data_IF_279009762979
#
_entry.id   IF_279009762979
#
_cell.length_a   1.000
_cell.length_b   1.000
_cell.length_c   1.000
_cell.angle_alpha   90.00
_cell.angle_beta   90.00
_cell.angle_gamma   90.00
#
_symmetry.space_group_name_H-M   'P 1'
#
loop_
_entity.id
_entity.type
_entity.pdbx_description
1 polymer ?
#
# COMPACT_ATOMS: atom_id res chain seq x y z
N UNK A 1 11.05 10.59 24.84
CA UNK A 1 11.33 9.89 23.56
C UNK A 1 10.74 8.95 23.28
N UNK A 2 10.78 7.48 23.63
CA UNK A 2 10.54 5.89 23.54
C UNK A 2 8.68 5.65 23.37
N UNK A 3 8.27 6.65 24.41
CA UNK A 3 6.54 6.63 24.15
C UNK A 3 6.02 7.18 22.60
N UNK A 4 6.71 8.37 22.12
CA UNK A 4 6.31 8.62 21.16
C UNK A 4 6.54 7.79 19.96
N UNK A 5 7.78 6.88 19.90
CA UNK A 5 7.99 6.19 18.60
C UNK A 5 7.57 4.92 19.01
N UNK A 6 7.07 4.27 19.74
CA UNK A 6 6.16 3.01 20.32
C UNK A 6 5.30 3.74 19.41
N UNK A 7 4.24 4.56 20.35
CA UNK A 7 2.81 5.30 19.31
C UNK A 7 3.33 5.05 18.02
N UNK A 8 4.05 5.75 17.31
CA UNK A 8 3.96 5.77 16.02
C UNK A 8 4.29 4.07 15.05
N UNK A 9 5.32 3.13 15.52
CA UNK A 9 5.10 1.94 15.26
C UNK A 9 3.66 1.50 15.25
N UNK A 10 2.79 1.81 16.48
CA UNK A 10 1.67 1.05 16.69
C UNK A 10 1.11 1.53 15.31
N UNK A 11 0.56 2.86 15.23
CA UNK A 11 0.16 3.48 14.03
C UNK A 11 0.29 2.50 12.84
N UNK A 12 1.71 2.49 12.44
CA UNK A 12 2.51 2.12 11.32
C UNK A 12 2.05 0.43 10.96
N UNK A 13 1.85 -0.27 11.80
CA UNK A 13 1.54 -1.41 12.18
C UNK A 13 -0.08 -1.43 11.46
N UNK A 14 -1.00 -0.53 12.54
CA UNK A 14 -2.35 -0.34 12.11
C UNK A 14 -2.71 -0.17 10.81
N UNK A 15 -1.88 0.74 10.10
CA UNK A 15 -1.78 0.97 8.50
C UNK A 15 -1.90 -0.26 7.89
N UNK A 16 -0.94 -1.00 8.63
CA UNK A 16 -0.20 -1.84 7.67
C UNK A 16 -1.40 -2.83 7.33
N UNK A 17 -2.13 -3.48 8.37
CA UNK A 17 -3.43 -4.06 9.33
C UNK A 17 -4.36 -3.58 8.06
N UNK A 18 -5.04 -2.81 7.74
CA UNK A 18 -6.08 -2.12 6.81
C UNK A 18 -5.65 -2.76 5.28
N UNK A 19 -3.94 -2.18 4.52
CA UNK A 19 -4.06 -2.04 3.84
C UNK A 19 -3.69 -4.08 2.90
N UNK A 20 -3.58 -4.72 4.19
CA UNK A 20 -3.85 -6.23 4.13
C UNK A 20 -4.95 -6.36 4.08
N UNK A 21 -5.94 -6.20 4.47
CA UNK A 21 -7.47 -6.39 4.46
C UNK A 21 -7.68 -5.53 2.67
N UNK A 22 -7.47 -4.58 2.28
CA UNK A 22 -8.04 -4.05 1.52
C UNK A 22 -6.80 -4.74 -0.04
N UNK A 23 -5.83 -5.62 0.31
CA UNK A 23 -4.70 -6.85 -0.60
C UNK A 23 -5.98 -8.07 -0.91
N UNK A 24 -6.21 -8.21 0.30
CA UNK A 24 -7.16 -9.84 0.22
C UNK A 24 -8.17 -9.20 -0.60
N UNK A 25 -8.95 -8.82 -0.34
CA UNK A 25 -10.48 -8.02 -1.34
C UNK A 25 -9.86 -7.80 -2.56
N UNK A 26 -9.05 -7.48 -3.21
CA UNK A 26 -8.87 -7.14 -4.60
C UNK A 26 -7.88 -8.22 -5.00
N UNK A 27 -7.43 -9.27 -3.95
CA UNK A 27 -7.35 -10.83 -4.84
C UNK A 27 -8.50 -11.45 -4.94
N UNK A 28 -9.23 -11.23 -3.91
CA UNK A 28 -10.55 -11.92 -3.93
C UNK A 28 -11.32 -11.36 -5.16
N UNK A 29 -11.42 -10.10 -5.74
CA UNK A 29 -11.78 -9.64 -6.83
C UNK A 29 -11.17 -9.90 -8.01
N UNK A 30 -9.75 -10.15 -8.05
CA UNK A 30 -9.01 -10.70 -9.29
C UNK A 30 -9.36 -12.01 -9.58
N UNK A 31 -9.42 -12.65 -8.66
CA UNK A 31 -9.89 -14.09 -8.99
C UNK A 31 -11.42 -14.76 -9.12
N UNK A 32 -12.50 -13.66 -8.64
CA UNK A 32 -13.62 -13.97 -9.47
C UNK A 32 -13.75 -13.19 -10.70
N UNK A 33 -12.99 -12.29 -11.08
CA UNK A 33 -12.46 -12.13 -12.58
C UNK A 33 -12.27 -13.20 -13.14
N UNK A 34 -10.77 -13.49 -13.09
CA UNK A 34 -10.44 -14.40 -13.77
C UNK A 34 -11.01 -15.71 -13.74
N UNK A 35 -12.11 -16.20 -12.73
CA UNK A 35 -12.58 -17.79 -12.78
C UNK A 35 -14.12 -17.51 -13.66
N UNK A 36 -14.51 -16.33 -13.05
CA UNK A 36 -16.17 -16.70 -13.94
C UNK A 36 -16.21 -15.85 -15.54
N UNK A 37 -15.51 -14.45 -15.87
CA UNK A 37 -15.40 -14.45 -16.91
C UNK A 37 -17.06 -13.71 -17.29
N UNK A 38 -17.25 -14.03 -18.68
CA UNK A 38 -18.71 -13.71 -18.52
C UNK A 38 -19.38 -14.51 -18.06
N UNK A 39 -19.17 -15.66 -17.01
CA UNK A 39 -20.39 -15.70 -16.31
C UNK A 39 -20.02 -14.94 -15.10
N UNK A 40 -19.65 -13.73 -14.91
CA UNK A 40 -19.78 -13.00 -13.60
C UNK A 40 -20.67 -12.60 -13.03
N UNK A 41 -21.11 -13.07 -11.94
CA UNK A 41 -22.31 -12.86 -11.06
C UNK A 41 -21.80 -11.14 -10.71
N UNK A 42 -22.84 -10.27 -11.83
CA UNK A 42 -22.10 -8.97 -12.05
C UNK A 42 -22.90 -8.02 -10.17
N UNK A 43 -23.80 -8.31 -9.68
CA UNK A 43 -24.25 -8.20 -7.95
C UNK A 43 -23.34 -7.90 -6.98
N UNK A 44 -22.57 -9.25 -7.19
CA UNK A 44 -21.86 -9.87 -5.72
C UNK A 44 -20.95 -9.63 -6.72
N UNK A 45 -20.17 -8.97 -7.81
CA UNK A 45 -18.66 -8.28 -8.12
C UNK A 45 -18.51 -7.15 -7.62
N UNK A 46 -19.81 -6.32 -7.64
CA UNK A 46 -19.74 -4.58 -7.27
C UNK A 46 -20.01 -4.80 -6.02
N UNK A 47 -20.73 -5.48 -5.54
CA UNK A 47 -20.47 -5.35 -3.51
C UNK A 47 -18.73 -5.85 -3.12
N UNK A 48 -18.25 -6.52 -3.86
CA UNK A 48 -16.84 -6.70 -3.59
C UNK A 48 -16.04 -5.39 -3.70
N UNK A 49 -16.17 -4.94 -4.91
CA UNK A 49 -15.77 -3.82 -5.26
C UNK A 49 -16.38 -2.31 -4.48
N UNK A 50 -17.06 -2.43 -3.73
CA UNK A 50 -17.94 -1.19 -2.88
C UNK A 50 -17.22 -1.34 -1.47
N UNK A 51 -16.72 -3.07 -1.42
CA UNK A 51 -16.07 -3.27 -0.15
C UNK A 51 -14.11 -2.68 0.04
N UNK A 52 -13.85 -3.06 -1.12
CA UNK A 52 -12.66 -2.44 -2.18
C UNK A 52 -12.76 -1.05 -1.30
N UNK A 53 -13.71 -0.22 -1.73
CA UNK A 53 -13.55 1.24 -2.29
C UNK A 53 -13.60 1.64 -0.30
N UNK A 54 -14.39 0.95 0.44
CA UNK A 54 -14.99 0.96 1.87
C UNK A 54 -13.33 0.95 2.38
N UNK A 55 -12.77 -0.15 1.99
CA UNK A 55 -11.16 -0.18 2.55
C UNK A 55 -10.52 0.91 2.41
N UNK A 56 -10.23 1.20 1.27
CA UNK A 56 -9.85 2.25 0.84
C UNK A 56 -9.75 3.55 1.30
N UNK A 57 -11.19 3.95 1.86
CA UNK A 57 -11.60 5.05 2.60
C UNK A 57 -11.29 5.47 4.37
N UNK A 58 -11.40 3.99 4.72
CA UNK A 58 -10.75 3.81 6.08
C UNK A 58 -8.91 4.38 6.20
N UNK A 59 -8.68 3.87 5.01
CA UNK A 59 -6.96 3.87 5.32
C UNK A 59 -6.62 5.67 4.33
N UNK A 60 -7.75 6.13 4.30
CA UNK A 60 -7.75 7.72 3.56
C UNK A 60 -7.86 8.17 5.00
N UNK A 61 -8.87 7.98 5.70
CA UNK A 61 -9.36 8.63 7.32
C UNK A 61 -8.08 8.21 7.89
N UNK A 62 -7.65 7.25 8.13
CA UNK A 62 -6.85 6.96 9.24
C UNK A 62 -5.09 8.00 8.56
N UNK A 63 -4.98 8.11 7.53
CA UNK A 63 -3.84 8.82 7.28
C UNK A 63 -3.82 10.00 7.41
N UNK A 64 -5.26 10.65 6.77
CA UNK A 64 -5.81 12.46 6.92
C UNK A 64 -5.96 12.32 8.63
N UNK A 65 -5.94 11.47 9.40
CA UNK A 65 -5.98 11.64 10.98
C UNK A 65 -4.85 11.71 11.48
N UNK A 66 -4.96 12.68 12.84
CA UNK A 66 -4.37 13.26 13.82
C UNK A 66 -3.59 12.65 14.48
N UNK A 67 -3.72 10.73 14.43
CA UNK A 67 -3.04 9.73 14.34
C UNK A 67 -1.48 9.33 13.99
N UNK A 68 -1.41 9.92 12.49
CA UNK A 68 -0.74 10.05 11.76
C UNK A 68 -0.17 11.46 11.47
N UNK A 69 -0.08 12.43 12.27
CA UNK A 69 0.38 14.21 12.43
C UNK A 69 1.80 14.03 11.98
N UNK A 70 3.16 12.93 11.88
CA UNK A 70 4.43 13.25 11.70
C UNK A 70 4.77 12.41 10.44
N UNK A 71 3.77 12.48 9.59
CA UNK A 71 4.13 11.74 8.23
C UNK A 71 4.91 12.30 7.50
N UNK A 72 4.30 13.62 7.39
CA UNK A 72 5.31 14.53 6.84
C UNK A 72 6.86 15.04 7.26
N UNK A 73 6.78 14.61 8.35
CA UNK A 73 8.11 14.42 9.05
C UNK A 73 9.18 13.71 8.72
N UNK A 74 8.68 12.46 8.67
CA UNK A 74 9.32 11.02 8.71
C UNK A 74 9.97 10.87 7.47
N UNK A 75 11.63 10.84 7.67
CA UNK A 75 12.19 10.43 6.10
C UNK A 75 12.64 9.29 6.67
N UNK A 76 12.32 8.25 5.51
CA UNK A 76 12.85 6.61 5.44
C UNK A 76 14.10 6.68 4.93
N UNK A 77 14.95 6.17 5.49
CA UNK A 77 15.91 6.17 4.97
C UNK A 77 16.54 4.61 5.41
N UNK A 78 16.91 3.98 4.21
CA UNK A 78 18.04 2.62 3.92
C UNK A 78 18.71 2.63 5.25
N UNK A 79 18.74 1.57 5.95
CA UNK A 79 19.93 1.85 7.04
C UNK A 79 20.78 0.55 6.51
N UNK A 80 20.86 -0.56 5.46
CA UNK A 80 21.71 -1.30 4.58
C UNK A 80 21.16 -1.38 3.60
N UNK A 81 21.83 -1.44 2.26
CA UNK A 81 21.78 -1.79 1.40
C UNK A 81 22.88 -2.99 0.86
N UNK A 82 21.92 -3.80 0.27
CA UNK A 82 22.75 -5.09 0.13
C UNK A 82 22.45 -5.93 -1.33
N UNK A 83 23.23 -6.10 -2.01
CA UNK A 83 22.72 -7.07 -3.67
C UNK A 83 22.84 -8.26 -2.84
N UNK A 84 23.04 -8.86 -2.04
CA UNK A 84 22.49 -10.05 -1.72
C UNK A 84 20.65 -10.57 -1.53
N UNK A 85 20.70 -11.78 -1.52
CA UNK A 85 19.40 -11.98 -1.37
C UNK A 85 18.86 -11.98 -0.10
N UNK A 86 18.02 -11.55 0.79
CA UNK A 86 17.73 -11.48 2.09
C UNK A 86 15.82 -12.54 2.37
N UNK A 87 16.56 -13.73 2.43
CA UNK A 87 15.29 -14.30 2.63
C UNK A 87 14.03 -13.66 3.86
N UNK A 88 14.60 -13.04 4.74
CA UNK A 88 13.25 -12.35 5.40
C UNK A 88 12.44 -11.18 5.16
N UNK A 89 13.30 -10.50 3.83
CA UNK A 89 12.65 -9.52 3.19
C UNK A 89 11.42 -10.27 2.29
N UNK A 90 12.11 -11.00 1.66
CA UNK A 90 11.26 -11.95 0.12
C UNK A 90 10.22 -12.29 1.23
N UNK A 91 9.92 -13.17 2.48
CA UNK A 91 9.27 -13.71 2.93
C UNK A 91 8.07 -12.83 3.72
N UNK A 92 8.84 -11.53 4.03
CA UNK A 92 8.16 -10.29 4.26
C UNK A 92 7.12 -10.01 3.35
N UNK A 93 7.75 -9.81 1.97
CA UNK A 93 6.94 -9.10 0.99
C UNK A 93 6.07 -9.62 -0.02
N UNK A 94 6.37 -11.32 0.29
CA UNK A 94 5.47 -12.44 -0.52
C UNK A 94 6.44 -12.22 -1.80
N UNK A 95 7.81 -12.51 -1.49
CA UNK A 95 8.65 -12.50 -2.93
C UNK A 95 8.37 -11.58 -3.57
N UNK A 96 8.23 -10.28 -3.82
CA UNK A 96 8.46 -8.93 -4.06
C UNK A 96 9.26 -8.77 -4.38
N UNK A 97 9.76 -8.13 -2.93
CA UNK A 97 11.55 -7.76 -3.09
C UNK A 97 12.48 -8.72 -2.30
N UNK A 98 13.35 -9.66 -2.92
CA UNK A 98 14.17 -10.24 -2.15
C UNK A 98 15.69 -9.70 -2.21
N UNK A 99 16.02 -8.72 -2.94
CA UNK A 99 17.08 -7.73 -3.22
C UNK A 99 16.62 -6.32 -3.11
N UNK A 100 17.39 -5.54 -1.50
CA UNK A 100 17.41 -3.81 -1.53
C UNK A 100 18.62 -3.72 -1.73
N UNK A 101 19.14 -3.73 -3.10
CA UNK A 101 20.12 -2.65 -3.49
C UNK A 101 19.59 -1.24 -4.39
N UNK A 102 20.72 -0.54 -5.15
CA UNK A 102 20.83 0.67 -5.19
C UNK A 102 20.14 0.97 -6.37
N UNK A 103 19.50 -0.45 -7.52
CA UNK A 103 18.27 -0.14 -8.25
C UNK A 103 17.49 -0.65 -8.12
N UNK A 104 16.88 -0.93 -6.76
CA UNK A 104 15.49 -1.64 -6.29
C UNK A 104 14.80 -0.14 -5.13
N UNK A 105 15.60 0.21 -4.37
CA UNK A 105 15.58 1.05 -3.25
C UNK A 105 15.08 2.35 -4.11
N UNK A 106 15.26 3.65 -4.88
CA UNK A 106 14.26 4.31 -6.13
C UNK A 106 12.79 4.06 -6.43
N UNK A 107 12.65 2.24 -6.48
CA UNK A 107 11.50 1.78 -6.83
C UNK A 107 10.33 2.03 -6.07
N UNK A 108 10.98 1.21 -4.87
CA UNK A 108 10.41 1.06 -3.49
C UNK A 108 10.06 2.19 -2.51
N UNK A 109 11.00 3.50 -2.44
CA UNK A 109 10.90 4.15 -2.23
C UNK A 109 10.13 5.47 -2.55
N UNK A 110 9.89 5.12 -3.64
CA UNK A 110 9.56 6.17 -4.50
C UNK A 110 7.90 7.55 -3.59
N UNK A 111 8.53 8.63 -3.57
CA UNK A 111 7.30 9.29 -3.40
C UNK A 111 6.32 9.90 -4.58
N UNK A 112 6.95 10.38 -5.82
CA UNK A 112 6.71 10.75 -6.71
C UNK A 112 5.43 9.68 -7.45
N UNK A 113 4.26 10.60 -7.37
CA UNK A 113 2.79 10.09 -8.05
C UNK A 113 3.16 9.26 -9.14
N UNK A 114 2.52 8.55 -9.88
CA UNK A 114 2.50 7.91 -11.32
C UNK A 114 2.05 8.87 -12.38
N UNK A 115 2.84 8.89 -13.66
CA UNK A 115 2.88 9.94 -14.30
C UNK A 115 1.05 9.77 -14.68
N UNK A 116 0.28 8.75 -15.08
CA UNK A 116 -0.71 9.13 -15.24
C UNK A 116 -1.66 9.84 -14.29
N UNK A 117 -1.40 9.69 -13.06
CA UNK A 117 -2.40 10.55 -11.99
C UNK A 117 -1.97 11.66 -12.27
N UNK A 118 -0.38 12.38 -12.56
CA UNK A 118 0.09 13.13 -12.15
C UNK A 118 -0.51 14.16 -13.42
N UNK A 119 -0.78 13.33 -14.51
CA UNK A 119 -1.22 14.17 -15.91
C UNK A 119 -2.87 14.38 -15.35
N UNK A 120 -3.56 13.66 -14.99
CA UNK A 120 -4.48 13.71 -14.90
C UNK A 120 -5.09 15.17 -13.75
N UNK A 121 -4.42 14.94 -12.35
CA UNK A 121 -4.33 16.25 -11.49
C UNK A 121 -4.08 17.46 -12.20
N UNK A 122 -2.99 17.36 -12.80
CA UNK A 122 -2.72 19.00 -14.07
C UNK A 122 -3.97 19.20 -14.66
N UNK A 123 -4.24 18.34 -15.51
CA UNK A 123 -5.36 18.18 -16.20
C UNK A 123 -6.83 19.08 -16.04
N UNK A 124 -6.97 18.79 -14.49
CA UNK A 124 -8.14 19.49 -14.02
C UNK A 124 -7.91 20.62 -12.98
N UNK A 125 -7.01 21.07 -13.19
CA UNK A 125 -6.17 22.27 -12.43
C UNK A 125 -6.37 23.36 -13.16
N UNK A 126 -6.41 23.06 -14.74
CA UNK A 126 -6.59 24.49 -15.58
C UNK A 126 -8.19 24.24 -16.15
#
# INVERSE_FOLDING_TARGET
>A
MQAAEKRQLDSIKSLYASAFKLKLKLQELMFKLETQGERCDWPNYLNTLGLCASELNEIRKFVESERFPQADSLVLTPLLLSPDPDPILGKATEERLSVFNHDSVPQYLRTRLDPHVSCLLNFFLF
#
